data_IF_053881278660
#
_entry.id   IF_053881278660
#
_cell.length_a   1.000
_cell.length_b   1.000
_cell.length_c   1.000
_cell.angle_alpha   90.00
_cell.angle_beta   90.00
_cell.angle_gamma   90.00
#
_symmetry.space_group_name_H-M   'P 1'
#
loop_
_entity.id
_entity.type
_entity.pdbx_description
1 polymer ?
#
# COMPACT_ATOMS: atom_id res chain seq x y z
N UNK A 1 -16.15 73.66 17.73
CA UNK A 1 -16.69 72.76 16.83
C UNK A 1 -15.75 72.16 15.59
N UNK A 2 -14.75 72.65 15.08
CA UNK A 2 -14.00 72.73 14.26
C UNK A 2 -12.67 71.45 14.92
N UNK A 3 -12.52 71.86 16.07
CA UNK A 3 -11.38 70.65 16.74
C UNK A 3 -11.91 69.18 17.09
N UNK A 4 -13.39 68.97 17.36
CA UNK A 4 -14.15 67.92 17.38
C UNK A 4 -14.12 67.17 16.25
N UNK A 5 -14.24 68.06 14.92
CA UNK A 5 -14.75 67.35 13.69
C UNK A 5 -12.90 66.68 13.51
N UNK A 6 -11.82 67.37 13.60
CA UNK A 6 -10.43 67.21 13.13
C UNK A 6 -10.37 65.97 14.26
N UNK A 7 -10.78 65.77 15.81
CA UNK A 7 -10.41 64.56 16.34
C UNK A 7 -11.29 63.17 15.84
N UNK A 8 -12.21 63.36 15.54
CA UNK A 8 -13.34 62.12 14.92
C UNK A 8 -13.00 62.15 13.33
N UNK A 9 -11.98 63.21 12.47
CA UNK A 9 -11.84 62.63 11.58
C UNK A 9 -10.31 61.16 11.49
N UNK A 10 -9.79 62.06 12.57
CA UNK A 10 -8.62 61.40 13.01
C UNK A 10 -8.67 60.07 13.48
N UNK A 11 -9.36 59.82 14.80
CA UNK A 11 -10.55 58.50 15.09
C UNK A 11 -10.52 57.40 13.73
N UNK A 12 -11.31 58.25 12.55
CA UNK A 12 -12.03 57.34 11.62
C UNK A 12 -10.81 56.84 10.69
N UNK A 13 -9.98 57.76 10.73
CA UNK A 13 -9.23 57.43 9.99
C UNK A 13 -7.67 55.97 10.38
N UNK A 14 -7.63 56.40 11.14
CA UNK A 14 -6.70 55.76 12.32
C UNK A 14 -7.63 54.16 12.73
N UNK A 15 -8.87 54.22 12.93
CA UNK A 15 -9.49 53.02 13.00
C UNK A 15 -9.55 52.41 11.06
N UNK A 16 -9.54 52.81 10.34
CA UNK A 16 -9.50 52.47 8.67
C UNK A 16 -7.91 52.06 9.10
N UNK A 17 -6.92 52.91 9.32
CA UNK A 17 -5.85 52.04 8.85
C UNK A 17 -5.26 50.74 9.78
N UNK A 18 -6.23 50.72 11.11
CA UNK A 18 -6.25 49.16 11.94
C UNK A 18 -7.05 47.81 11.29
N UNK A 19 -7.97 48.53 10.91
CA UNK A 19 -9.01 47.60 9.76
C UNK A 19 -8.20 46.89 8.95
N UNK A 20 -7.47 47.75 7.63
CA UNK A 20 -7.13 47.27 6.65
C UNK A 20 -5.67 46.49 7.01
N UNK A 21 -4.73 46.88 8.24
CA UNK A 21 -3.76 45.92 8.70
C UNK A 21 -3.82 45.10 8.80
N UNK A 22 -5.33 44.72 9.85
CA UNK A 22 -5.44 43.23 10.27
C UNK A 22 -6.08 42.89 9.12
N UNK A 23 -6.51 42.81 8.54
CA UNK A 23 -7.16 42.13 7.02
C UNK A 23 -5.96 41.76 6.19
N UNK A 24 -5.09 42.01 6.18
CA UNK A 24 -3.53 42.10 5.15
C UNK A 24 -3.15 41.00 6.25
N UNK A 25 -3.34 40.88 7.42
CA UNK A 25 -2.38 39.83 8.18
C UNK A 25 -3.22 38.33 8.28
N UNK A 26 -4.62 39.12 8.18
CA UNK A 26 -5.37 37.84 8.32
C UNK A 26 -5.76 37.09 7.04
N UNK A 27 -5.22 37.73 5.86
CA UNK A 27 -4.73 37.12 4.87
C UNK A 27 -3.85 36.70 4.62
N UNK A 28 -2.50 37.01 4.78
CA UNK A 28 -1.64 36.56 5.08
C UNK A 28 -1.57 34.72 5.63
N UNK A 29 -2.12 34.74 6.53
CA UNK A 29 -2.41 33.69 7.93
C UNK A 29 -3.25 32.69 6.91
N UNK A 30 -4.17 33.34 6.50
CA UNK A 30 -4.98 31.99 5.77
C UNK A 30 -4.29 31.68 4.54
N UNK A 31 -3.24 32.17 3.93
CA UNK A 31 -2.92 31.78 3.04
C UNK A 31 -1.68 31.19 2.77
N UNK A 32 -0.81 31.34 4.52
CA UNK A 32 0.55 30.35 4.63
C UNK A 32 -0.78 29.16 5.23
N UNK A 33 -1.51 28.89 6.17
CA UNK A 33 -2.20 27.70 6.44
C UNK A 33 -2.92 27.04 5.33
N UNK A 34 -2.92 28.00 4.29
CA UNK A 34 -3.45 26.70 3.05
C UNK A 34 -3.15 26.07 1.98
N UNK A 35 -1.26 26.78 2.25
CA UNK A 35 -0.23 26.33 2.13
C UNK A 35 0.26 25.09 2.34
N UNK A 36 0.09 25.53 3.75
CA UNK A 36 0.46 24.27 4.64
C UNK A 36 -0.40 22.67 4.29
N UNK A 37 -1.77 23.16 4.50
CA UNK A 37 -2.75 21.91 4.39
C UNK A 37 -2.37 21.25 2.89
N UNK A 38 -2.59 22.27 1.98
CA UNK A 38 -1.72 21.58 0.81
C UNK A 38 -0.64 20.24 0.49
N UNK A 39 0.35 21.17 1.43
CA UNK A 39 1.89 20.72 1.57
C UNK A 39 1.46 19.42 2.02
N UNK A 40 0.76 19.52 3.25
CA UNK A 40 0.23 18.05 4.25
C UNK A 40 -0.51 17.48 3.77
N UNK A 41 -1.43 17.32 2.82
CA UNK A 41 -2.33 16.91 1.62
C UNK A 41 -0.94 15.94 0.70
N UNK A 42 -0.27 16.55 0.26
CA UNK A 42 1.04 16.11 -1.11
C UNK A 42 1.68 14.61 0.23
N UNK A 43 2.36 15.39 1.21
CA UNK A 43 2.95 15.07 1.88
C UNK A 43 2.41 12.81 2.53
N UNK A 44 0.98 13.44 2.61
CA UNK A 44 0.04 12.31 3.08
C UNK A 44 0.29 11.24 2.08
N UNK A 45 -0.42 11.98 0.44
CA UNK A 45 -0.04 10.93 -0.54
C UNK A 45 1.28 10.34 -0.89
N UNK A 46 1.79 11.26 -0.50
CA UNK A 46 3.27 9.92 -1.12
C UNK A 46 3.26 8.88 -0.14
N UNK A 47 3.14 9.38 1.31
CA UNK A 47 3.76 8.22 2.43
C UNK A 47 2.70 6.95 2.24
N UNK A 48 1.38 7.56 1.71
CA UNK A 48 0.62 6.10 1.53
C UNK A 48 0.62 5.63 -0.10
N UNK A 49 1.44 6.28 -0.90
CA UNK A 49 1.79 5.45 -2.06
C UNK A 49 3.52 4.82 -2.01
N UNK A 50 4.12 4.88 -0.89
CA UNK A 50 4.71 4.37 -0.51
C UNK A 50 4.67 2.87 0.40
N UNK A 51 3.61 3.28 1.50
CA UNK A 51 3.28 1.91 2.09
C UNK A 51 2.50 1.24 1.35
N UNK A 52 1.28 1.37 0.14
CA UNK A 52 0.92 0.73 -1.17
C UNK A 52 2.31 -0.47 -1.69
N UNK A 53 3.45 0.63 -1.99
CA UNK A 53 4.68 0.03 -2.61
C UNK A 53 4.91 -1.16 -1.73
N UNK A 54 5.32 -0.68 -0.43
CA UNK A 54 6.12 -2.17 0.99
C UNK A 54 4.50 -3.15 0.81
N UNK A 55 3.75 -2.36 0.87
CA UNK A 55 2.59 -3.97 1.40
C UNK A 55 2.47 -4.73 0.13
N UNK A 56 2.40 -4.38 -1.28
CA UNK A 56 2.77 -5.23 -2.97
C UNK A 56 3.84 -5.93 -2.67
N UNK A 57 4.76 -5.10 -1.97
CA UNK A 57 6.25 -6.37 -1.91
C UNK A 57 6.30 -7.38 -0.95
N UNK A 58 5.61 -6.79 -0.14
CA UNK A 58 5.93 -8.14 1.44
C UNK A 58 4.79 -9.26 0.80
N UNK A 59 3.68 -9.03 0.03
CA UNK A 59 2.49 -9.92 -0.72
C UNK A 59 3.20 -10.44 -1.48
N UNK A 60 4.01 -10.31 -2.39
CA UNK A 60 4.76 -10.83 -3.72
C UNK A 60 5.88 -11.80 -2.77
N UNK A 61 6.77 -11.41 -1.97
CA UNK A 61 7.24 -12.42 -1.28
C UNK A 61 6.63 -13.15 -0.58
N UNK A 62 5.45 -13.03 0.27
CA UNK A 62 4.22 -14.52 0.38
C UNK A 62 4.01 -15.16 -0.27
N UNK A 63 3.70 -14.56 -1.29
CA UNK A 63 3.05 -15.81 -2.47
C UNK A 63 4.58 -16.70 -3.21
N UNK A 64 5.82 -16.08 -2.90
CA UNK A 64 7.16 -16.90 -3.27
C UNK A 64 7.29 -17.90 -2.50
N UNK A 65 6.79 -17.77 -0.96
CA UNK A 65 6.81 -18.99 0.00
C UNK A 65 5.88 -19.65 0.46
N UNK A 66 4.65 -19.78 -0.38
CA UNK A 66 3.88 -20.38 0.39
C UNK A 66 2.55 -20.87 -0.82
N UNK A 67 2.32 -22.31 -0.29
CA UNK A 67 1.30 -23.13 -1.12
C UNK A 67 -0.05 -22.46 -1.24
N UNK A 68 -0.41 -22.15 -2.88
CA UNK A 68 -1.59 -21.73 -2.86
C UNK A 68 -3.20 -22.51 -3.34
N UNK A 69 -3.19 -23.23 -2.18
CA UNK A 69 -3.50 -24.30 -2.15
C UNK A 69 -4.25 -24.40 -0.44
N UNK A 70 -3.24 -24.41 0.49
CA UNK A 70 -3.55 -24.45 1.61
C UNK A 70 -3.16 -23.01 2.72
N UNK A 71 -2.53 -22.13 1.68
CA UNK A 71 -2.43 -20.59 2.08
C UNK A 71 -0.42 -20.93 2.97
N UNK A 72 -0.68 -21.98 3.63
CA UNK A 72 0.97 -22.15 4.27
C UNK A 72 2.04 -22.21 4.00
N UNK A 73 3.56 -21.83 4.07
CA UNK A 73 4.81 -21.77 3.91
C UNK A 73 5.07 -23.36 3.55
N UNK A 74 5.66 -23.13 2.80
CA UNK A 74 6.56 -24.31 2.09
C UNK A 74 7.05 -25.01 2.89
N UNK A 75 7.41 -26.24 2.87
CA UNK A 75 8.46 -27.18 3.71
C UNK A 75 9.23 -27.20 3.45
N UNK A 76 10.67 -27.56 3.42
CA UNK A 76 12.09 -27.82 2.75
C UNK A 76 12.16 -29.65 2.81
N UNK A 77 10.79 -30.15 3.65
CA UNK A 77 10.89 -31.45 3.91
C UNK A 77 9.16 -32.14 3.93
N UNK A 78 9.21 -33.70 4.16
CA UNK A 78 8.20 -34.00 4.65
C UNK A 78 7.21 -33.78 3.46
N UNK A 79 6.21 -34.44 4.24
CA UNK A 79 4.27 -34.30 2.94
C UNK A 79 3.86 -33.53 2.42
N UNK A 80 4.38 -31.93 2.73
CA UNK A 80 3.97 -30.66 2.29
C UNK A 80 4.82 -29.78 1.72
N UNK A 81 6.13 -31.07 1.67
CA UNK A 81 7.48 -29.87 0.92
C UNK A 81 6.78 -29.40 -0.58
N UNK A 82 7.43 -28.52 -1.39
CA UNK A 82 7.53 -27.65 -2.48
C UNK A 82 7.77 -29.31 -3.14
N UNK A 83 6.90 -29.01 -4.55
CA UNK A 83 7.05 -29.36 -5.77
C UNK A 83 6.06 -29.00 -6.85
N UNK A 84 6.20 -28.76 -7.85
CA UNK A 84 5.97 -28.64 -9.21
C UNK A 84 5.41 -29.73 -10.28
N UNK A 85 4.50 -28.93 -10.85
CA UNK A 85 3.60 -29.82 -12.16
C UNK A 85 4.32 -29.95 -13.52
N UNK A 86 4.11 -30.30 -14.49
CA UNK A 86 4.38 -30.53 -15.75
C UNK A 86 4.14 -28.83 -16.69
N UNK A 87 3.55 -28.02 -15.66
CA UNK A 87 3.12 -26.86 -16.18
C UNK A 87 4.07 -25.80 -15.73
N UNK A 88 4.91 -26.24 -14.61
CA UNK A 88 6.23 -24.95 -13.94
C UNK A 88 5.13 -24.75 -12.62
N UNK A 89 3.91 -24.51 -12.41
CA UNK A 89 3.35 -24.04 -11.15
C UNK A 89 3.69 -25.20 -9.72
N UNK A 90 3.86 -24.43 -8.83
CA UNK A 90 4.71 -25.01 -7.89
C UNK A 90 3.15 -25.19 -6.72
N UNK A 91 3.61 -26.02 -5.90
CA UNK A 91 2.58 -26.36 -5.01
C UNK A 91 3.13 -27.10 -3.80
N UNK A 92 2.42 -27.54 -2.74
CA UNK A 92 2.55 -28.39 -1.43
C UNK A 92 2.31 -29.82 -2.00
N UNK A 93 3.22 -30.50 -1.78
CA UNK A 93 3.45 -32.19 -2.06
C UNK A 93 2.34 -32.96 -1.90
N UNK A 94 1.74 -32.92 -0.51
CA UNK A 94 0.23 -33.43 -0.02
C UNK A 94 -0.68 -32.48 -0.66
N UNK A 95 -1.07 -31.61 -0.73
CA UNK A 95 -2.06 -30.33 -1.38
C UNK A 95 -2.08 -30.77 -2.97
N UNK A 96 -1.25 -30.76 -3.81
CA UNK A 96 -1.43 -30.93 -5.22
C UNK A 96 -1.67 -32.04 -5.18
N UNK A 97 -1.70 -33.45 -4.76
CA UNK A 97 -1.97 -34.58 -4.87
C UNK A 97 -3.18 -34.89 -4.61
N UNK A 98 -3.82 -34.38 -3.44
CA UNK A 98 -5.22 -34.35 -3.04
C UNK A 98 -5.83 -33.61 -4.73
N UNK A 99 -5.32 -32.31 -4.35
CA UNK A 99 -6.61 -31.41 -5.55
C UNK A 99 -6.35 -31.92 -6.72
N UNK A 100 -5.56 -32.96 -8.01
CA UNK A 100 -5.36 -33.05 -8.80
C UNK A 100 -6.36 -34.86 -8.81
N UNK A 101 -5.98 -35.75 -7.60
CA UNK A 101 -7.30 -36.72 -7.30
C UNK A 101 -8.53 -36.36 -8.18
N UNK A 102 -8.99 -35.09 -7.44
CA UNK A 102 -10.63 -34.67 -7.78
C UNK A 102 -10.83 -33.71 -9.55
N UNK A 103 -9.65 -33.59 -9.55
CA UNK A 103 -10.12 -32.42 -10.75
C UNK A 103 -9.41 -32.97 -12.17
N UNK A 104 -8.18 -33.56 -11.78
CA UNK A 104 -6.88 -33.99 -12.90
C UNK A 104 -6.70 -32.60 -13.46
N UNK A 105 -6.90 -31.84 -13.36
CA UNK A 105 -6.00 -29.94 -13.69
C UNK A 105 -5.26 -29.48 -12.65
N UNK A 106 -4.35 -28.43 -13.10
CA UNK A 106 -3.62 -28.03 -12.40
C UNK A 106 -4.41 -26.68 -11.71
N UNK A 107 -4.57 -26.40 -10.08
CA UNK A 107 -5.27 -25.33 -9.55
C UNK A 107 -5.14 -23.99 -9.93
N UNK A 108 -4.08 -23.66 -10.92
CA UNK A 108 -3.95 -22.15 -11.38
C UNK A 108 -4.33 -22.21 -12.99
N UNK A 109 -3.59 -22.89 -14.00
CA UNK A 109 -3.68 -22.78 -15.33
C UNK A 109 -4.86 -23.39 -16.12
N UNK A 110 -5.58 -24.66 -15.14
CA UNK A 110 -6.00 -25.31 -15.60
C UNK A 110 -5.61 -26.85 -16.52
N UNK A 111 -4.17 -26.70 -16.73
CA UNK A 111 -4.06 -27.94 -17.95
C UNK A 111 -4.25 -29.01 -16.99
N UNK A 112 -3.86 -29.94 -17.94
CA UNK A 112 -4.14 -31.58 -17.74
C UNK A 112 -2.74 -31.58 -16.44
N UNK A 113 -3.04 -32.54 -15.48
CA UNK A 113 -1.89 -32.53 -14.85
C UNK A 113 -2.40 -34.00 -14.07
N UNK A 114 -1.92 -35.16 -14.05
CA UNK A 114 -1.54 -36.70 -13.53
C UNK A 114 -0.64 -36.52 -11.81
N UNK A 115 -0.40 -37.39 -10.85
CA UNK A 115 0.06 -38.02 -10.11
C UNK A 115 1.63 -37.91 -10.48
N UNK A 116 2.15 -38.64 -11.92
CA UNK A 116 3.31 -38.76 -12.49
C UNK A 116 3.56 -37.53 -12.75
N UNK A 117 3.28 -36.44 -12.93
CA UNK A 117 3.39 -35.04 -13.44
C UNK A 117 3.72 -34.19 -12.08
N UNK A 118 3.90 -34.45 -11.00
CA UNK A 118 4.09 -34.23 -9.93
C UNK A 118 5.68 -34.36 -9.58
N UNK A 119 6.71 -33.15 -9.70
CA UNK A 119 8.33 -33.13 -9.56
C UNK A 119 8.17 -32.78 -8.29
N UNK A 120 9.49 -33.16 -7.52
CA UNK A 120 10.14 -32.88 -6.40
C UNK A 120 10.73 -31.48 -6.96
N UNK A 121 11.04 -29.95 -6.53
CA UNK A 121 12.36 -29.17 -6.29
C UNK A 121 13.14 -29.43 -5.15
N UNK A 122 14.67 -29.47 -5.47
CA UNK A 122 15.65 -28.88 -4.61
C UNK A 122 16.07 -27.83 -5.05
N UNK A 123 16.59 -27.06 -4.24
CA UNK A 123 16.91 -25.38 -4.27
C UNK A 123 17.42 -25.61 -3.37
N UNK A 124 18.95 -24.76 -2.95
CA UNK A 124 20.21 -24.18 -2.16
C UNK A 124 19.09 -23.39 -0.94
N UNK A 125 18.38 -22.55 -1.24
CA UNK A 125 17.73 -21.83 -0.46
C UNK A 125 16.52 -22.45 0.25
N UNK A 126 16.18 -23.41 -0.20
CA UNK A 126 15.21 -24.81 0.57
C UNK A 126 15.82 -25.52 0.78
N UNK A 127 16.57 -25.42 1.91
CA UNK A 127 17.28 -26.71 2.76
C UNK A 127 16.77 -27.14 3.94
N UNK A 128 16.50 -28.25 4.12
CA UNK A 128 16.33 -28.99 5.30
C UNK A 128 15.94 -28.66 6.59
#
# INVERSE_FOLDING_TARGET
MEVLNNNMKWFNSERTRILEQLQLNIFGQISVEHHNAMNMSENLYELREGLDGLSRRMESMQEDITCSICLSPWSSNGRHRVVSLRCGHLFGNSCIRTAIRRSHRCPICRRRALHADVRRIFSRRISH
#
